data_IF_868631896705
#
_entry.id   IF_868631896705
#
_cell.length_a   1.000
_cell.length_b   1.000
_cell.length_c   1.000
_cell.angle_alpha   90.00
_cell.angle_beta   90.00
_cell.angle_gamma   90.00
#
_symmetry.space_group_name_H-M   'P 1'
#
loop_
_entity.id
_entity.type
_entity.pdbx_description
1 polymer ?
#
# COMPACT_ATOMS: atom_id res chain seq x y z
N UNK A 1 -18.70 6.91 3.68
CA UNK A 1 -17.83 5.81 3.55
C UNK A 1 -16.93 5.98 4.31
N UNK A 2 -16.69 4.50 5.13
CA UNK A 2 -15.90 4.99 6.50
C UNK A 2 -14.53 4.09 6.16
N UNK A 3 -13.35 4.73 6.92
CA UNK A 3 -11.90 4.24 6.75
C UNK A 3 -11.72 2.90 7.00
N UNK A 4 -11.44 1.90 5.89
CA UNK A 4 -10.69 0.54 6.52
C UNK A 4 -9.87 0.45 6.64
N UNK A 5 -9.43 -0.02 8.39
CA UNK A 5 -8.03 -0.06 8.37
C UNK A 5 -7.45 -1.31 7.81
N UNK A 6 -8.13 -2.32 7.68
CA UNK A 6 -7.29 -3.25 6.73
C UNK A 6 -7.16 -2.71 5.23
N UNK A 7 -8.21 -2.53 4.32
CA UNK A 7 -7.58 -1.72 3.34
C UNK A 7 -6.64 -0.71 3.47
N UNK A 8 -6.26 -0.37 4.49
CA UNK A 8 -5.34 0.88 4.46
C UNK A 8 -4.18 0.32 4.39
N UNK A 9 -3.59 -1.14 5.63
CA UNK A 9 -2.62 -1.60 5.90
C UNK A 9 -2.82 -2.82 4.58
N UNK A 10 -3.71 -3.37 3.57
CA UNK A 10 -3.06 -3.59 2.30
C UNK A 10 -2.68 -2.52 1.31
N UNK A 11 -3.10 -1.13 1.45
CA UNK A 11 -2.47 -0.43 0.33
C UNK A 11 -1.42 0.07 0.65
N UNK A 12 -0.97 0.18 2.04
CA UNK A 12 0.82 0.41 2.33
C UNK A 12 1.56 -0.48 2.08
N UNK A 13 0.75 -2.31 2.31
CA UNK A 13 1.90 -3.24 1.89
C UNK A 13 1.98 -3.26 0.49
N UNK A 14 0.89 -2.72 -0.59
CA UNK A 14 1.17 -3.11 -1.84
C UNK A 14 2.20 -2.01 -2.48
N UNK A 15 2.20 -0.83 -1.69
CA UNK A 15 2.67 0.19 -1.74
C UNK A 15 4.27 0.12 -2.02
N UNK A 16 4.59 -0.55 -0.71
CA UNK A 16 5.48 -1.09 -0.17
C UNK A 16 6.14 -2.07 -1.44
N UNK A 17 5.67 -3.18 -1.56
CA UNK A 17 5.93 -4.28 -2.59
C UNK A 17 5.97 -3.82 -4.02
N UNK A 18 4.96 -2.98 -4.54
CA UNK A 18 5.29 -2.37 -5.85
C UNK A 18 6.17 -1.07 -6.14
N UNK A 19 6.48 -0.23 -4.85
CA UNK A 19 7.74 0.49 -4.89
C UNK A 19 9.17 0.19 -4.89
N UNK A 20 9.31 -1.48 -4.51
CA UNK A 20 10.64 -1.56 -4.27
C UNK A 20 10.26 -2.68 -6.04
N UNK A 21 9.52 -2.86 -6.83
CA UNK A 21 8.81 -3.21 -8.05
C UNK A 21 9.14 -2.23 -8.89
N UNK A 22 9.84 -0.99 -8.57
CA UNK A 22 9.88 0.23 -9.74
C UNK A 22 8.84 1.00 -9.87
N UNK A 23 7.69 0.60 -9.14
CA UNK A 23 6.09 1.32 -9.23
C UNK A 23 5.73 1.86 -8.06
N UNK A 24 6.47 3.24 -7.70
CA UNK A 24 6.39 4.26 -6.36
C UNK A 24 4.63 4.89 -6.82
N UNK A 25 4.92 4.87 -7.60
CA UNK A 25 3.18 5.85 -7.67
C UNK A 25 1.69 5.17 -7.74
N UNK A 26 1.87 3.51 -7.72
CA UNK A 26 0.91 2.90 -8.11
C UNK A 26 -0.35 2.94 -7.56
N UNK A 27 -0.39 3.32 -6.15
CA UNK A 27 -1.03 3.47 -5.13
C UNK A 27 -0.76 4.03 -3.92
N UNK A 28 -2.10 5.43 -3.77
CA UNK A 28 -2.07 5.94 -2.70
C UNK A 28 -3.17 5.47 -1.61
N UNK A 29 -2.34 5.30 -0.80
CA UNK A 29 -2.90 4.76 0.52
C UNK A 29 -4.13 5.55 1.44
N UNK A 30 -5.30 6.07 0.93
CA UNK A 30 -6.35 6.43 1.13
C UNK A 30 -7.61 5.62 2.31
N UNK A 31 -7.22 4.18 2.43
CA UNK A 31 -7.92 3.35 2.82
C UNK A 31 -9.27 3.00 2.80
N UNK A 32 -9.11 3.21 1.10
CA UNK A 32 -10.53 3.14 0.33
C UNK A 32 -10.31 1.70 -0.60
N UNK A 33 -11.12 1.19 -0.56
CA UNK A 33 -11.03 -0.08 -1.68
C UNK A 33 -11.44 0.36 -2.93
N UNK A 34 -10.87 1.54 -4.24
CA UNK A 34 -11.19 2.12 -5.05
C UNK A 34 -10.84 1.38 -6.59
N UNK A 35 -11.08 2.42 -7.73
CA UNK A 35 -10.57 1.48 -8.90
C UNK A 35 -8.75 1.68 -8.99
N UNK A 36 -8.18 2.45 -7.97
CA UNK A 36 -6.55 2.04 -7.88
C UNK A 36 -6.19 1.10 -6.76
N UNK A 37 -7.02 1.13 -5.62
CA UNK A 37 -6.62 -0.24 -5.25
C UNK A 37 -6.56 -1.82 -5.61
N UNK A 38 -8.22 -1.48 -6.85
CA UNK A 38 -7.66 -2.75 -7.27
C UNK A 38 -6.93 -2.62 -8.98
N UNK A 39 -6.59 -1.39 -9.59
CA UNK A 39 -5.47 -2.05 -9.95
C UNK A 39 -4.17 -2.22 -9.89
N UNK A 40 -3.64 -1.39 -8.23
CA UNK A 40 -2.71 -2.09 -7.11
C UNK A 40 -2.66 -3.77 -7.03
N UNK A 41 -3.60 -4.00 -7.25
CA UNK A 41 -3.76 -5.74 -6.51
C UNK A 41 -3.74 -6.19 -8.26
N UNK A 42 -4.53 -5.90 -9.08
CA UNK A 42 -4.19 -6.53 -10.72
C UNK A 42 -2.70 -6.35 -10.79
N UNK A 43 -2.11 -5.31 -10.81
CA UNK A 43 -0.44 -5.06 -10.69
C UNK A 43 0.62 -6.23 -9.82
N UNK A 44 0.13 -6.20 -8.43
CA UNK A 44 0.90 -7.44 -7.75
C UNK A 44 0.68 -8.77 -8.15
N UNK A 45 -1.14 -8.99 -8.30
CA UNK A 45 -0.87 -10.46 -9.25
C UNK A 45 -0.19 -10.56 -10.29
N UNK A 46 -0.32 -9.80 -11.00
CA UNK A 46 0.74 -10.10 -12.32
C UNK A 46 2.27 -10.04 -12.10
N UNK A 47 3.24 -9.54 -11.23
CA UNK A 47 4.19 -9.20 -10.93
C UNK A 47 4.84 -10.86 -9.86
N UNK A 48 3.72 -11.19 -9.33
CA UNK A 48 3.59 -12.16 -8.65
C UNK A 48 2.99 -13.78 -9.20
N UNK A 49 2.85 -13.32 -10.93
CA UNK A 49 2.29 -14.79 -11.45
C UNK A 49 1.05 -15.70 -11.07
N UNK A 50 0.07 -14.36 -10.36
CA UNK A 50 -1.24 -14.85 -9.71
C UNK A 50 -2.26 -14.44 -11.01
N UNK A 51 -3.49 -15.51 -10.91
CA UNK A 51 -4.87 -14.50 -11.75
C UNK A 51 -5.13 -13.22 -11.19
N UNK A 52 -5.08 -11.99 -12.72
CA UNK A 52 -5.28 -11.14 -12.04
C UNK A 52 -7.12 -10.66 -11.85
N UNK A 53 -7.31 -10.99 -10.87
CA UNK A 53 -8.95 -10.88 -10.69
C UNK A 53 -9.06 -9.30 -9.68
N UNK A 54 -7.80 -8.48 -9.37
CA UNK A 54 -7.95 -7.52 -9.21
C UNK A 54 -8.66 -7.60 -7.41
N UNK A 55 -9.28 -8.38 -7.18
CA UNK A 55 -9.49 -9.35 -5.84
C UNK A 55 -8.88 -9.38 -4.61
N UNK A 56 -9.08 -9.57 -3.76
CA UNK A 56 -8.13 -9.98 -2.32
C UNK A 56 -8.71 -10.53 -1.37
N UNK A 57 -8.47 -11.96 -1.82
CA UNK A 57 -8.35 -13.54 -0.87
C UNK A 57 -7.26 -13.16 0.35
N UNK A 58 -7.71 -14.21 1.33
CA UNK A 58 -6.98 -14.29 2.59
C UNK A 58 -5.14 -14.94 1.72
N UNK A 59 -5.04 -15.75 0.91
CA UNK A 59 -3.95 -15.75 0.38
C UNK A 59 -3.24 -15.14 -0.35
N UNK A 60 -3.89 -13.97 -1.34
CA UNK A 60 -3.55 -12.48 -1.31
C UNK A 60 -2.66 -11.78 -0.09
N UNK A 61 -3.41 -11.60 0.60
CA UNK A 61 -3.17 -10.86 1.88
C UNK A 61 -2.07 -11.49 2.45
N UNK A 62 -1.81 -12.64 2.20
CA UNK A 62 -0.69 -13.18 3.28
C UNK A 62 0.56 -13.41 2.26
N UNK A 63 0.13 -12.94 0.90
CA UNK A 63 1.40 -12.60 0.03
C UNK A 63 1.62 -11.62 0.20
N UNK A 64 0.84 -10.83 -0.19
CA UNK A 64 1.06 -9.22 0.06
C UNK A 64 1.77 -8.28 1.59
N UNK A 65 1.36 -9.19 2.56
CA UNK A 65 2.16 -8.54 3.81
C UNK A 65 3.40 -9.53 3.94
N UNK A 66 4.06 -11.10 3.38
CA UNK A 66 4.95 -11.37 3.62
C UNK A 66 6.08 -10.85 2.12
N UNK A 67 5.78 -10.49 1.38
CA UNK A 67 6.57 -9.61 0.02
C UNK A 67 6.80 -8.68 0.98
N UNK A 68 5.68 -7.53 1.30
CA UNK A 68 6.18 -6.12 1.88
C UNK A 68 7.07 -6.18 3.48
N UNK A 69 7.33 -7.48 4.06
CA UNK A 69 8.35 -7.73 5.33
C UNK A 69 9.51 -7.60 4.96
N UNK A 70 9.65 -8.30 3.58
CA UNK A 70 10.96 -8.97 2.66
C UNK A 70 11.46 -7.65 2.26
N UNK A 71 10.71 -6.84 1.78
CA UNK A 71 10.87 -5.33 1.23
C UNK A 71 11.57 -4.35 2.52
N UNK A 72 10.96 -4.77 3.28
CA UNK A 72 11.23 -3.99 4.29
C UNK A 72 12.41 -4.51 5.15
N UNK A 73 12.93 -5.80 5.47
CA UNK A 73 14.16 -6.67 5.84
C UNK A 73 15.33 -6.25 4.74
N UNK A 74 14.98 -6.31 3.47
CA UNK A 74 15.68 -5.78 2.48
C UNK A 74 16.15 -4.19 2.04
N UNK A 75 15.46 -3.46 2.80
CA UNK A 75 15.77 -1.67 3.03
C UNK A 75 16.18 -1.71 4.60
N UNK A 76 17.65 -1.93 4.43
CA UNK A 76 18.96 -0.45 4.84
C UNK A 76 18.26 0.48 4.18
N UNK A 77 17.41 1.15 4.58
CA UNK A 77 16.74 2.50 4.13
C UNK A 77 17.97 3.17 5.18
N UNK A 78 18.97 3.55 4.12
CA UNK A 78 19.20 4.93 4.93
C UNK A 78 18.45 5.99 5.06
N UNK A 79 18.88 6.08 6.30
CA UNK A 79 17.59 7.18 7.11
C UNK A 79 17.88 8.63 6.67
N UNK A 80 16.95 9.01 5.27
CA UNK A 80 16.80 10.62 5.21
C UNK A 80 15.75 10.39 5.94
N UNK A 81 15.14 11.53 7.12
CA UNK A 81 14.54 11.62 7.82
C UNK A 81 13.56 12.34 7.36
N UNK A 82 12.44 11.86 6.75
CA UNK A 82 11.15 12.78 6.64
C UNK A 82 10.58 12.43 7.47
N UNK A 83 10.23 13.69 8.51
CA UNK A 83 9.30 14.10 9.93
C UNK A 83 7.30 13.73 9.32
N UNK A 84 6.34 13.70 10.55
CA UNK A 84 6.70 13.28 11.58
C UNK A 84 5.03 12.46 11.70
N UNK A 85 4.89 11.50 12.66
CA UNK A 85 4.01 11.12 14.34
C UNK A 85 2.63 10.57 13.43
N UNK A 86 2.96 9.32 14.18
CA UNK A 86 2.20 7.84 14.40
C UNK A 86 1.02 8.31 14.81
N UNK A 87 -0.20 8.04 14.57
CA UNK A 87 -1.71 8.55 15.27
C UNK A 87 -2.60 8.38 13.85
N UNK A 88 -2.80 8.82 13.10
CA UNK A 88 -3.23 9.13 11.92
C UNK A 88 -4.31 8.38 11.04
N UNK A 89 -5.48 8.20 10.94
CA UNK A 89 -6.53 7.45 10.05
C UNK A 89 -6.93 8.10 8.73
N UNK A 90 -6.75 8.29 7.89
CA UNK A 90 -7.04 9.07 6.74
C UNK A 90 -8.20 8.61 6.05
N UNK A 91 -9.07 9.52 5.45
CA UNK A 91 -10.53 8.67 4.37
C UNK A 91 -10.06 10.13 2.92
N UNK A 92 -10.89 9.33 1.98
CA UNK A 92 -10.94 10.79 1.09
C UNK A 92 -11.75 11.79 1.18
N UNK A 93 -11.04 13.12 0.68
CA UNK A 93 -11.47 14.25 1.18
C UNK A 93 -10.71 15.31 2.03
N UNK A 94 -9.93 14.37 2.87
CA UNK A 94 -9.16 15.50 3.92
C UNK A 94 -8.12 15.86 3.31
N UNK A 95 -8.32 17.84 3.17
CA UNK A 95 -7.20 18.35 2.48
C UNK A 95 -5.95 18.56 3.32
N UNK A 96 -4.71 18.73 3.51
CA UNK A 96 -3.63 18.52 4.25
C UNK A 96 -3.30 20.11 4.04
N UNK A 97 -3.50 20.75 5.38
CA UNK A 97 -2.99 22.05 5.75
C UNK A 97 -1.47 21.79 6.12
N UNK A 98 -0.56 22.34 6.01
CA UNK A 98 1.04 22.28 5.89
C UNK A 98 1.64 23.34 5.31
N UNK A 99 1.71 24.59 6.45
CA UNK A 99 3.34 25.27 6.42
C UNK A 99 2.88 26.42 6.96
N UNK A 100 3.25 26.78 8.29
CA UNK A 100 3.97 27.69 8.63
C UNK A 100 4.30 27.45 10.06
#
# INVERSE_FOLDING_TARGET
MERDLAVLELQQALRAVLAASGYPAALYPDGFFGPETGRAVRLFQRLYSLPETGEVDQALWEAVIAASRQVNRGQEVSRLPVFPNAGFVMQPGSTGDLVS
#
